data_IF_973449351485
#
_entry.id   IF_973449351485
#
_cell.length_a   1.000
_cell.length_b   1.000
_cell.length_c   1.000
_cell.angle_alpha   90.00
_cell.angle_beta   90.00
_cell.angle_gamma   90.00
#
_symmetry.space_group_name_H-M   'P 1'
#
loop_
_entity.id
_entity.type
_entity.pdbx_description
1 polymer ?
#
# COMPACT_ATOMS: atom_id res chain seq x y z
N UNK A 1 37.80 15.87 -12.14
CA UNK A 1 38.81 15.20 -10.80
C UNK A 1 37.43 15.03 -9.69
N UNK A 2 36.61 16.03 -9.93
CA UNK A 2 34.83 15.74 -8.93
C UNK A 2 34.62 14.18 -8.79
N UNK A 3 34.53 13.75 -10.13
CA UNK A 3 33.78 12.54 -9.72
C UNK A 3 34.43 11.24 -9.26
N UNK A 4 35.86 11.55 -9.10
CA UNK A 4 36.74 10.31 -8.80
C UNK A 4 37.13 10.61 -7.03
N UNK A 5 37.07 11.68 -6.45
CA UNK A 5 36.50 12.12 -5.18
C UNK A 5 35.52 11.19 -4.27
N UNK A 6 34.35 11.40 -4.87
CA UNK A 6 32.71 10.49 -4.48
C UNK A 6 33.28 9.08 -4.83
N UNK A 7 33.85 8.26 -5.58
CA UNK A 7 34.40 6.91 -5.29
C UNK A 7 35.23 6.66 -4.19
N UNK A 8 36.36 7.36 -3.46
CA UNK A 8 37.11 6.90 -2.49
C UNK A 8 36.36 7.40 -1.06
N UNK A 9 34.94 8.38 -1.05
CA UNK A 9 34.74 9.03 0.54
C UNK A 9 33.70 7.99 0.75
N UNK A 10 32.67 6.52 -0.10
CA UNK A 10 32.10 6.46 0.23
C UNK A 10 30.39 6.94 0.17
N UNK A 11 30.42 7.55 -0.58
CA UNK A 11 29.29 9.10 -0.72
C UNK A 11 28.13 7.94 -1.83
N UNK A 12 27.64 6.92 -1.59
CA UNK A 12 26.60 5.91 -2.29
C UNK A 12 25.70 6.85 -2.50
N UNK A 13 25.96 6.66 -4.29
CA UNK A 13 24.22 7.32 -4.46
C UNK A 13 23.73 5.95 -5.10
N UNK A 14 22.92 5.96 -4.09
CA UNK A 14 21.45 4.92 -4.72
C UNK A 14 20.15 5.63 -4.09
N UNK A 15 19.50 6.14 -5.03
CA UNK A 15 18.22 6.48 -5.33
C UNK A 15 17.78 5.84 -7.18
N UNK A 16 17.20 4.88 -7.37
CA UNK A 16 16.98 4.03 -8.57
C UNK A 16 15.29 4.74 -9.05
N UNK A 17 14.53 4.30 -8.08
CA UNK A 17 13.06 4.70 -8.65
C UNK A 17 12.95 6.67 -8.33
N UNK A 18 12.39 6.79 -9.47
CA UNK A 18 12.32 8.25 -9.62
C UNK A 18 11.29 8.87 -8.65
N UNK A 19 10.29 7.98 -7.64
CA UNK A 19 9.19 8.68 -6.75
C UNK A 19 10.65 8.73 -5.44
N UNK A 20 11.55 8.36 -5.52
CA UNK A 20 12.91 8.60 -4.60
C UNK A 20 13.90 9.72 -4.97
N UNK A 21 13.74 9.94 -5.95
CA UNK A 21 15.00 10.98 -6.79
C UNK A 21 14.91 12.02 -6.15
N UNK A 22 16.11 12.76 -5.82
CA UNK A 22 16.22 14.24 -5.55
C UNK A 22 17.39 15.06 -6.59
N UNK A 23 16.89 16.22 -6.92
CA UNK A 23 17.48 17.36 -7.66
C UNK A 23 16.56 17.77 -8.91
N UNK A 24 17.06 18.82 -9.89
CA UNK A 24 16.24 19.26 -10.92
C UNK A 24 15.93 18.01 -11.65
N UNK A 25 14.62 18.09 -11.97
CA UNK A 25 14.04 17.15 -12.91
C UNK A 25 14.52 16.24 -13.17
N UNK A 26 14.29 15.21 -12.45
CA UNK A 26 14.35 13.25 -12.77
C UNK A 26 15.96 13.49 -14.14
N UNK A 27 16.91 13.94 -13.41
CA UNK A 27 18.15 13.55 -13.34
C UNK A 27 18.54 12.30 -14.32
N UNK A 28 18.37 11.99 -15.62
CA UNK A 28 19.12 10.60 -16.43
C UNK A 28 18.10 9.72 -16.19
N UNK A 29 17.63 8.54 -17.26
CA UNK A 29 17.26 7.59 -17.56
C UNK A 29 18.52 6.83 -16.30
N UNK A 30 17.88 6.03 -15.42
CA UNK A 30 18.45 5.45 -14.59
C UNK A 30 18.32 3.79 -14.30
N UNK A 31 19.19 3.11 -14.88
CA UNK A 31 18.58 1.43 -14.56
C UNK A 31 18.32 1.12 -12.86
N UNK A 32 17.69 -0.05 -12.86
CA UNK A 32 17.39 -0.58 -11.62
C UNK A 32 18.61 -1.57 -12.01
N UNK A 33 19.90 -1.69 -10.53
CA UNK A 33 20.39 -2.77 -11.35
C UNK A 33 20.07 -3.88 -10.30
N UNK A 34 19.28 -3.42 -8.92
CA UNK A 34 18.46 -4.31 -7.78
C UNK A 34 17.15 -3.56 -7.66
N UNK A 35 16.29 -4.31 -7.78
CA UNK A 35 14.63 -4.28 -7.20
C UNK A 35 15.03 -4.03 -5.81
N UNK A 36 15.41 -4.89 -4.93
CA UNK A 36 15.17 -4.75 -3.28
C UNK A 36 15.92 -3.57 -2.55
N UNK A 37 17.20 -3.69 -3.36
CA UNK A 37 18.05 -2.44 -2.61
C UNK A 37 17.12 -0.92 -3.32
N UNK A 38 17.03 -0.73 -4.18
CA UNK A 38 16.42 0.28 -4.80
C UNK A 38 14.91 0.63 -3.55
N UNK A 39 14.02 -0.31 -3.87
CA UNK A 39 12.95 -0.38 -2.40
C UNK A 39 13.80 -0.15 -1.09
N UNK A 40 14.41 -0.23 -0.81
CA UNK A 40 14.63 0.05 0.89
C UNK A 40 15.47 1.13 0.66
N UNK A 41 16.48 1.55 -0.12
CA UNK A 41 16.98 3.11 -0.55
C UNK A 41 15.83 3.84 -0.40
N UNK A 42 14.58 3.89 -1.13
CA UNK A 42 14.04 4.94 -1.49
C UNK A 42 12.57 4.99 -0.88
N UNK A 43 11.91 4.08 -0.21
CA UNK A 43 11.07 3.52 0.35
C UNK A 43 10.16 4.97 1.15
N UNK A 44 10.78 4.79 2.35
CA UNK A 44 10.20 6.67 2.96
C UNK A 44 10.14 7.77 2.17
N UNK A 45 11.08 8.16 1.11
CA UNK A 45 11.00 9.53 0.16
C UNK A 45 9.69 8.69 -0.82
N UNK A 46 9.88 8.02 -1.06
CA UNK A 46 8.30 7.38 -1.66
C UNK A 46 7.14 7.80 -1.12
N UNK A 47 6.93 6.90 -0.23
CA UNK A 47 5.90 7.31 0.78
C UNK A 47 5.33 8.34 1.04
N UNK A 48 6.35 9.14 2.25
CA UNK A 48 6.10 10.34 2.01
C UNK A 48 5.58 11.58 0.98
N UNK A 49 5.86 11.29 -0.34
CA UNK A 49 5.31 12.17 -1.50
C UNK A 49 4.21 11.13 -2.44
N UNK A 50 3.90 10.34 -2.10
CA UNK A 50 3.01 9.85 -2.11
C UNK A 50 1.92 9.85 -0.78
N UNK A 51 1.74 9.97 -0.28
CA UNK A 51 0.63 10.56 0.92
C UNK A 51 0.49 12.25 0.82
N UNK A 52 1.75 13.04 0.32
CA UNK A 52 1.70 14.22 -0.12
C UNK A 52 0.55 14.12 -1.61
N UNK A 53 0.72 13.55 -1.98
CA UNK A 53 0.24 13.75 -3.72
C UNK A 53 -1.30 13.68 -3.00
N UNK A 54 -1.70 12.18 -3.04
CA UNK A 54 -2.99 11.94 -2.61
C UNK A 54 -3.89 12.97 -1.70
N UNK A 55 -3.25 13.65 -0.89
CA UNK A 55 -3.46 14.99 0.00
C UNK A 55 -3.98 16.46 -1.00
N UNK A 56 -3.14 16.30 -1.72
CA UNK A 56 -3.25 17.91 -2.19
C UNK A 56 -3.32 17.50 -4.17
N UNK A 57 -3.23 16.59 -4.49
CA UNK A 57 -3.22 16.58 -6.16
C UNK A 57 -5.07 16.11 -6.34
N UNK A 58 -5.84 16.20 -6.82
CA UNK A 58 -6.99 15.87 -6.96
C UNK A 58 -7.35 14.82 -7.77
N UNK A 59 -6.73 14.80 -8.79
CA UNK A 59 -6.10 13.56 -10.04
C UNK A 59 -5.47 12.71 -9.07
N UNK A 60 -4.87 12.27 -8.05
CA UNK A 60 -3.71 11.29 -7.71
C UNK A 60 -4.97 10.71 -6.54
N UNK A 61 -5.75 11.71 -5.73
CA UNK A 61 -6.85 11.71 -4.77
C UNK A 61 -7.64 10.79 -5.41
N UNK A 62 -8.69 10.82 -6.70
CA UNK A 62 -9.52 10.09 -7.56
C UNK A 62 -8.96 8.54 -8.07
N UNK A 63 -7.06 8.88 -8.87
CA UNK A 63 -6.41 7.56 -8.81
C UNK A 63 -6.67 6.67 -7.54
N UNK A 64 -6.49 6.97 -6.57
CA UNK A 64 -6.37 6.40 -5.44
C UNK A 64 -7.97 5.43 -5.13
N UNK A 65 -8.71 6.33 -5.20
CA UNK A 65 -9.74 6.05 -5.08
C UNK A 65 -10.57 5.02 -6.03
N UNK A 66 -10.36 5.24 -7.13
CA UNK A 66 -10.65 4.22 -8.01
C UNK A 66 -9.48 3.01 -7.80
N UNK A 67 -8.52 2.73 -7.66
CA UNK A 67 -7.38 1.90 -7.56
C UNK A 67 -8.00 0.88 -5.94
N UNK A 68 -8.31 1.79 -5.08
CA UNK A 68 -9.26 1.12 -3.62
C UNK A 68 -10.26 0.15 -4.32
N UNK A 69 -11.43 0.72 -4.88
CA UNK A 69 -12.73 0.45 -5.42
C UNK A 69 -12.67 -0.89 -5.95
N UNK A 70 -11.63 -0.85 -7.59
CA UNK A 70 -11.64 -1.88 -8.14
C UNK A 70 -10.68 -3.14 -7.47
N UNK A 71 -9.74 -2.71 -6.55
CA UNK A 71 -8.88 -3.77 -5.68
C UNK A 71 -10.03 -4.86 -4.74
N UNK A 72 -11.50 -4.18 -3.95
CA UNK A 72 -11.56 -4.70 -2.71
C UNK A 72 -12.95 -4.56 -3.95
N UNK A 73 -13.47 -3.77 -4.31
CA UNK A 73 -14.74 -4.42 -5.49
C UNK A 73 -15.86 -4.31 -3.89
N UNK A 74 -16.72 -4.81 -3.94
CA UNK A 74 -17.85 -5.18 -3.00
C UNK A 74 -17.49 -6.10 -1.38
N UNK A 75 -15.75 -6.01 -1.37
CA UNK A 75 -15.32 -6.82 -0.29
C UNK A 75 -15.09 -7.76 -0.44
N UNK A 76 -13.50 -8.55 0.03
CA UNK A 76 -12.92 -9.86 -0.42
C UNK A 76 -13.74 -10.67 0.94
N UNK A 77 -14.59 -11.57 0.46
CA UNK A 77 -15.01 -12.72 1.77
C UNK A 77 -14.53 -14.05 1.64
N UNK A 78 -13.98 -14.94 2.90
CA UNK A 78 -14.09 -16.06 2.23
C UNK A 78 -14.88 -16.70 1.64
N UNK A 79 -14.65 -18.26 0.73
CA UNK A 79 -16.24 -19.13 0.72
C UNK A 79 -15.75 -20.28 1.44
N UNK A 80 -16.52 -21.03 2.30
CA UNK A 80 -16.58 -21.85 2.51
C UNK A 80 -16.82 -23.47 1.37
N UNK A 81 -15.60 -24.15 1.71
CA UNK A 81 -15.78 -25.15 0.99
C UNK A 81 -15.91 -26.56 1.79
N UNK A 82 -16.72 -26.09 2.78
CA UNK A 82 -17.56 -27.31 3.29
C UNK A 82 -18.34 -27.69 2.84
N UNK A 83 -18.46 -29.34 2.63
CA UNK A 83 -19.21 -30.39 1.83
C UNK A 83 -20.82 -30.13 2.08
N UNK A 84 -21.32 -30.17 3.51
CA UNK A 84 -22.70 -29.57 3.44
C UNK A 84 -23.00 -28.03 3.54
N UNK A 85 -24.38 -28.22 2.53
CA UNK A 85 -24.17 -26.44 2.20
C UNK A 85 -25.28 -25.87 3.58
N UNK A 86 -25.81 -26.54 4.38
CA UNK A 86 -26.49 -25.87 5.70
C UNK A 86 -25.31 -25.18 6.52
N UNK A 87 -24.15 -25.87 6.51
CA UNK A 87 -23.40 -25.65 7.11
C UNK A 87 -22.20 -24.35 6.59
N UNK A 88 -22.45 -24.23 5.02
CA UNK A 88 -21.58 -23.14 4.51
C UNK A 88 -22.79 -22.27 4.85
N UNK A 89 -24.01 -22.09 4.73
CA UNK A 89 -24.82 -20.90 4.93
C UNK A 89 -24.50 -20.40 6.13
N UNK A 90 -24.01 -21.19 7.38
CA UNK A 90 -24.17 -20.69 8.71
C UNK A 90 -23.08 -20.26 9.23
N UNK A 91 -21.88 -20.75 8.53
CA UNK A 91 -20.80 -19.85 8.77
C UNK A 91 -20.85 -18.78 7.37
N UNK A 92 -21.23 -18.34 6.46
CA UNK A 92 -21.75 -17.21 6.24
C UNK A 92 -22.29 -16.10 6.89
N UNK A 93 -23.54 -16.57 7.45
CA UNK A 93 -24.08 -15.96 8.66
C UNK A 93 -23.17 -15.23 9.93
N UNK A 94 -22.22 -16.40 10.19
CA UNK A 94 -21.60 -15.96 10.93
C UNK A 94 -20.75 -15.32 10.57
N UNK A 95 -19.97 -15.46 9.70
CA UNK A 95 -18.88 -13.92 9.08
C UNK A 95 -19.98 -12.95 8.66
N UNK A 96 -20.80 -12.70 8.33
CA UNK A 96 -21.55 -11.56 7.98
C UNK A 96 -21.95 -10.55 9.48
N UNK A 97 -22.15 -11.12 10.67
CA UNK A 97 -22.45 -10.58 11.68
C UNK A 97 -20.92 -10.62 12.15
N UNK A 98 -20.16 -11.07 12.16
CA UNK A 98 -18.54 -10.79 12.68
C UNK A 98 -18.00 -9.75 11.81
N UNK A 99 -18.64 -9.13 10.79
CA UNK A 99 -17.74 -8.19 9.48
C UNK A 99 -18.03 -6.89 10.35
N UNK A 100 -19.78 -6.75 11.08
CA UNK A 100 -19.85 -5.76 12.14
C UNK A 100 -18.95 -5.27 13.12
N UNK A 101 -18.35 -6.29 14.01
CA UNK A 101 -17.85 -5.83 14.88
C UNK A 101 -16.29 -6.11 14.76
N UNK A 102 -16.14 -5.66 13.40
CA UNK A 102 -14.46 -6.07 13.25
C UNK A 102 -13.13 -5.04 13.40
N UNK A 103 -14.64 -3.63 13.33
CA UNK A 103 -13.85 -2.56 13.64
C UNK A 103 -13.90 -1.60 14.96
N UNK A 104 -13.44 -1.67 16.10
CA UNK A 104 -13.87 -1.43 17.24
C UNK A 104 -14.41 -0.17 17.28
N UNK A 105 -14.30 0.70 16.94
CA UNK A 105 -14.63 2.07 17.01
C UNK A 105 -16.72 1.73 16.14
N UNK A 106 -16.37 0.73 15.48
CA UNK A 106 -17.95 0.77 14.77
C UNK A 106 -18.13 1.54 13.65
N UNK A 107 -17.12 2.55 13.36
CA UNK A 107 -17.29 3.04 12.09
C UNK A 107 -17.15 2.70 10.74
N UNK A 108 -16.63 1.62 10.44
CA UNK A 108 -16.28 0.79 9.50
C UNK A 108 -16.75 -0.74 9.95
N UNK A 109 -17.23 -1.44 8.87
CA UNK A 109 -16.93 -3.06 9.11
C UNK A 109 -15.68 -3.56 8.22
N UNK A 110 -15.34 -4.98 8.53
CA UNK A 110 -14.46 -5.72 7.66
C UNK A 110 -14.42 -5.05 6.44
N UNK A 111 -15.20 -4.98 5.69
CA UNK A 111 -15.00 -4.34 4.10
C UNK A 111 -14.58 -3.04 4.18
N UNK A 112 -14.74 -1.99 4.83
CA UNK A 112 -14.35 -0.88 5.13
C UNK A 112 -12.74 -0.74 5.36
N UNK A 113 -12.20 -1.85 6.50
CA UNK A 113 -11.09 -2.14 7.43
C UNK A 113 -10.00 -2.27 5.93
N UNK A 114 -11.07 -3.35 4.97
CA UNK A 114 -9.48 -3.69 3.57
C UNK A 114 -9.65 -2.45 2.80
N UNK A 115 -11.08 -1.78 2.55
CA UNK A 115 -10.43 -0.30 1.95
C UNK A 115 -9.51 0.50 2.49
N UNK A 116 -9.45 0.74 3.94
CA UNK A 116 -8.48 1.14 4.58
C UNK A 116 -6.98 0.78 4.60
N UNK A 117 -7.05 -0.65 4.64
CA UNK A 117 -5.68 -1.00 4.01
C UNK A 117 -5.24 -1.09 2.60
N UNK A 118 -6.30 -0.94 2.06
CA UNK A 118 -5.59 -0.90 0.51
C UNK A 118 -5.02 0.50 0.32
N UNK A 119 -5.78 1.42 0.68
CA UNK A 119 -5.64 2.69 0.24
C UNK A 119 -4.12 3.33 1.28
N UNK A 120 -3.77 2.49 2.48
CA UNK A 120 -2.51 3.27 3.36
C UNK A 120 -1.36 2.14 2.51
N UNK A 121 -1.55 0.80 2.21
CA UNK A 121 -0.97 0.44 1.13
C UNK A 121 -0.22 1.14 -0.74
N UNK A 122 -1.38 1.88 -0.83
CA UNK A 122 -1.05 2.88 -1.99
C UNK A 122 -0.45 3.95 -1.29
N UNK A 123 -0.64 4.59 -0.75
CA UNK A 123 -0.29 6.03 0.03
C UNK A 123 0.92 5.64 0.94
N UNK A 124 1.43 5.25 1.62
CA UNK A 124 2.23 4.66 2.59
C UNK A 124 3.40 3.50 2.10
N UNK A 125 2.82 2.77 1.38
CA UNK A 125 3.73 1.72 1.00
C UNK A 125 3.25 0.72 1.87
N UNK A 126 2.74 0.40 3.00
CA UNK A 126 2.06 -0.76 4.09
C UNK A 126 1.02 -0.21 4.33
N UNK A 127 0.29 -1.51 4.88
CA UNK A 127 -0.86 -1.56 5.81
C UNK A 127 -0.50 -2.39 7.00
N UNK A 128 -1.37 -2.08 8.65
CA UNK A 128 -1.21 -3.06 9.14
C UNK A 128 -2.16 -3.76 9.86
N UNK A 129 -2.60 -4.86 10.23
CA UNK A 129 -3.65 -5.21 10.92
C UNK A 129 -3.83 -5.73 12.04
N UNK A 130 -4.42 -5.68 12.77
CA UNK A 130 -4.70 -6.15 14.34
C UNK A 130 -5.55 -7.05 14.69
N UNK A 131 -5.51 -8.19 14.92
CA UNK A 131 -6.28 -9.35 15.32
C UNK A 131 -6.80 -8.87 16.96
N UNK A 132 -7.92 -8.31 17.32
CA UNK A 132 -8.61 -8.81 18.54
C UNK A 132 -9.06 -10.40 19.07
N UNK A 133 -8.27 -10.97 20.05
CA UNK A 133 -8.93 -12.22 20.48
C UNK A 133 -9.08 -12.13 21.95
#
# INVERSE_FOLDING_TARGET
MRTFLHRLLGLARTRSLDAAGAGRRWESVKTIDGLNAAILAGATTAARRAGWYARNNAWVAAAVDSLVGNVVGAGIKPQSTHPDRAVRERLQALWLRWTDHATPDGLADFYGLQAMAVRAMIESGESFARLRV
#
